data_IF_267555408999
#
_entry.id   IF_267555408999
#
_cell.length_a   1.000
_cell.length_b   1.000
_cell.length_c   1.000
_cell.angle_alpha   90.00
_cell.angle_beta   90.00
_cell.angle_gamma   90.00
#
_symmetry.space_group_name_H-M   'P 1'
#
loop_
_entity.id
_entity.type
_entity.pdbx_description
1 polymer ?
#
# COMPACT_ATOMS: atom_id res chain seq x y z
N UNK A 1 3.28 -7.79 -16.35
CA UNK A 1 3.33 -8.65 -14.90
C UNK A 1 2.06 -8.23 -13.98
N UNK A 2 0.83 -7.90 -14.51
CA UNK A 2 -0.45 -7.29 -14.28
C UNK A 2 -1.68 -7.72 -13.75
N UNK A 3 -1.74 -8.98 -13.01
CA UNK A 3 -2.65 -9.48 -13.12
C UNK A 3 -2.93 -9.93 -11.67
N UNK A 4 -2.58 -8.19 -10.50
CA UNK A 4 -2.62 -8.83 -9.37
C UNK A 4 -4.26 -7.77 -8.48
N UNK A 5 -4.86 -6.90 -9.61
CA UNK A 5 -5.64 -6.08 -9.38
C UNK A 5 -6.64 -6.80 -10.59
N UNK A 6 -6.76 -7.37 -11.10
CA UNK A 6 -8.10 -8.15 -12.04
C UNK A 6 -9.49 -8.69 -11.11
N UNK A 7 -9.18 -8.48 -10.00
CA UNK A 7 -10.81 -8.75 -9.36
C UNK A 7 -11.19 -8.18 -7.57
N UNK A 8 -12.17 -7.47 -8.17
CA UNK A 8 -13.52 -7.46 -6.84
C UNK A 8 -14.19 -6.07 -7.21
N UNK A 9 -16.03 -6.27 -7.53
CA UNK A 9 -16.51 -4.99 -7.15
C UNK A 9 -16.57 -4.46 -6.39
N UNK A 10 -16.12 -3.41 -6.01
CA UNK A 10 -16.44 -2.21 -5.15
C UNK A 10 -17.70 -2.02 -4.50
N UNK A 11 -18.31 -2.79 -3.89
CA UNK A 11 -18.97 -2.56 -3.20
C UNK A 11 -18.68 -1.58 -1.87
N UNK A 12 -19.35 -0.09 -1.94
CA UNK A 12 -19.27 0.72 -1.07
C UNK A 12 -19.93 -0.15 0.03
N UNK A 13 -19.26 0.04 1.25
CA UNK A 13 -20.21 -1.05 2.70
C UNK A 13 -20.15 0.52 3.63
N UNK A 14 -21.43 0.69 3.58
CA UNK A 14 -21.87 2.22 4.35
C UNK A 14 -21.30 1.34 5.94
N UNK A 15 -20.46 2.76 6.74
CA UNK A 15 -20.45 2.70 7.50
C UNK A 15 -21.39 3.02 8.75
N UNK A 16 -22.47 2.16 9.04
CA UNK A 16 -23.14 2.03 9.94
C UNK A 16 -22.52 0.81 11.18
N UNK A 17 -21.90 1.47 12.37
CA UNK A 17 -21.60 0.48 13.64
C UNK A 17 -22.68 0.11 14.17
N UNK A 18 -22.98 -0.96 14.48
CA UNK A 18 -24.12 -1.18 15.61
C UNK A 18 -23.27 -0.94 16.64
N UNK A 19 -23.66 -0.16 17.51
CA UNK A 19 -23.68 0.02 19.28
C UNK A 19 -24.20 -1.57 19.79
N UNK A 20 -23.40 -2.19 19.48
CA UNK A 20 -23.70 -3.72 20.39
C UNK A 20 -23.13 -3.55 22.10
N UNK A 21 -24.36 -3.62 22.57
CA UNK A 21 -23.98 -3.60 24.26
C UNK A 21 -23.59 -4.86 24.17
N UNK A 22 -22.04 -3.98 25.27
CA UNK A 22 -21.11 -5.44 25.33
C UNK A 22 -21.40 -6.09 26.73
N UNK A 23 -22.39 -5.71 27.63
CA UNK A 23 -22.65 -6.17 28.85
C UNK A 23 -23.30 -7.55 28.82
N UNK A 24 -24.48 -7.85 27.17
CA UNK A 24 -25.07 -9.03 27.35
C UNK A 24 -24.23 -10.50 26.59
N UNK A 25 -23.51 -10.44 25.71
CA UNK A 25 -22.55 -11.27 25.34
C UNK A 25 -21.72 -12.30 26.76
N UNK A 26 -21.62 -11.85 27.39
CA UNK A 26 -20.55 -12.68 28.29
C UNK A 26 -21.63 -13.49 29.13
N UNK A 27 -23.37 -12.89 29.21
CA UNK A 27 -23.88 -13.99 30.29
C UNK A 27 -24.43 -15.08 29.33
N UNK A 28 -24.80 -14.89 28.02
CA UNK A 28 -24.85 -15.51 27.21
C UNK A 28 -23.67 -17.20 26.71
N UNK A 29 -22.91 -16.56 27.66
CA UNK A 29 -21.81 -17.92 26.91
C UNK A 29 -21.75 -19.26 28.55
N UNK A 30 -22.27 -18.31 29.83
CA UNK A 30 -22.10 -19.18 30.87
C UNK A 30 -23.41 -20.27 30.33
N UNK A 31 -24.94 -19.52 30.12
CA UNK A 31 -26.17 -20.35 29.46
C UNK A 31 -25.99 -21.74 29.33
N UNK A 32 -25.43 -22.14 28.09
CA UNK A 32 -24.82 -22.71 27.29
C UNK A 32 -24.51 -23.79 27.96
N UNK A 33 -23.20 -23.75 29.13
CA UNK A 33 -22.45 -24.50 29.50
C UNK A 33 -23.06 -25.23 30.53
N UNK A 34 -24.14 -24.68 30.93
CA UNK A 34 -24.93 -25.11 32.70
C UNK A 34 -25.85 -26.08 31.91
N UNK A 35 -26.50 -26.22 30.73
CA UNK A 35 -27.64 -27.23 29.84
C UNK A 35 -26.52 -28.12 29.82
N UNK A 36 -25.68 -28.69 29.96
CA UNK A 36 -25.10 -29.76 29.83
C UNK A 36 -24.21 -30.37 30.77
N UNK A 37 -24.61 -29.90 32.14
CA UNK A 37 -23.89 -29.93 33.11
C UNK A 37 -24.69 -30.90 34.04
N UNK A 38 -25.58 -31.49 33.84
CA UNK A 38 -26.75 -32.21 34.53
C UNK A 38 -26.55 -33.88 34.25
N UNK A 39 -25.05 -34.50 34.47
CA UNK A 39 -24.37 -35.93 34.23
C UNK A 39 -25.14 -36.34 35.47
N UNK A 40 -26.18 -36.81 35.86
CA UNK A 40 -26.49 -37.99 36.52
C UNK A 40 -25.12 -38.96 36.49
N UNK A 41 -24.94 -39.99 37.17
CA UNK A 41 -23.62 -40.67 37.33
C UNK A 41 -24.61 -41.99 36.79
N UNK A 42 -24.44 -42.28 35.62
CA UNK A 42 -24.83 -43.61 35.38
C UNK A 42 -23.73 -44.75 35.71
N UNK A 43 -24.40 -45.07 36.72
CA UNK A 43 -23.12 -46.19 36.71
C UNK A 43 -23.02 -47.22 35.77
N UNK A 44 -21.46 -47.00 35.11
CA UNK A 44 -21.57 -47.97 34.02
C UNK A 44 -20.97 -49.23 34.71
N UNK A 45 -22.28 -49.62 34.14
CA UNK A 45 -22.48 -51.38 34.10
C UNK A 45 -21.27 -51.59 33.21
N UNK A 46 -20.23 -52.31 33.22
CA UNK A 46 -19.12 -52.99 32.57
C UNK A 46 -19.97 -54.38 32.14
N UNK A 47 -21.24 -54.28 31.25
CA UNK A 47 -21.20 -55.39 30.13
C UNK A 47 -20.57 -55.29 29.61
N UNK A 48 -19.58 -56.40 29.57
CA UNK A 48 -18.82 -57.09 28.39
C UNK A 48 -20.30 -57.51 27.03
N UNK A 49 -20.07 -56.06 26.37
CA UNK A 49 -20.58 -56.45 25.67
C UNK A 49 -20.10 -57.10 24.07
N UNK A 50 -20.23 -58.49 24.10
CA UNK A 50 -20.08 -59.52 23.27
C UNK A 50 -20.12 -58.83 21.67
N UNK A 51 -19.11 -58.13 21.18
CA UNK A 51 -19.28 -57.42 19.67
C UNK A 51 -19.05 -58.71 18.72
N UNK A 52 -19.69 -59.11 17.96
CA UNK A 52 -19.73 -60.20 16.91
C UNK A 52 -18.48 -59.80 15.61
N UNK A 53 -17.39 -60.55 15.37
CA UNK A 53 -16.51 -60.44 15.02
C UNK A 53 -16.61 -59.35 13.43
N UNK A 54 -18.15 -59.01 13.25
CA UNK A 54 -18.40 -58.45 11.86
C UNK A 54 -18.87 -57.18 12.17
N UNK A 55 -18.87 -56.78 13.59
CA UNK A 55 -19.68 -55.60 14.28
C UNK A 55 -17.99 -55.02 14.01
N UNK A 56 -17.02 -55.75 14.94
CA UNK A 56 -15.88 -55.51 15.01
C UNK A 56 -15.31 -54.92 13.57
N UNK A 57 -15.27 -55.47 12.29
CA UNK A 57 -14.63 -54.97 11.54
C UNK A 57 -15.47 -53.85 10.55
N UNK A 58 -17.03 -53.98 10.99
CA UNK A 58 -17.64 -52.64 11.05
C UNK A 58 -16.72 -51.65 11.38
N UNK A 59 -16.61 -51.51 12.42
CA UNK A 59 -15.96 -50.37 14.02
C UNK A 59 -14.46 -49.62 12.91
N UNK A 60 -13.81 -50.89 12.75
CA UNK A 60 -12.16 -50.68 12.41
C UNK A 60 -12.46 -49.75 11.03
N UNK A 61 -13.27 -50.44 10.14
CA UNK A 61 -13.73 -49.61 8.84
C UNK A 61 -14.16 -48.30 8.68
N UNK A 62 -15.04 -47.46 9.60
CA UNK A 62 -15.77 -46.67 10.23
C UNK A 62 -14.44 -45.53 10.55
N UNK A 63 -13.84 -46.08 11.64
CA UNK A 63 -12.68 -45.31 12.13
C UNK A 63 -11.47 -45.44 10.91
N UNK A 64 -11.25 -45.82 10.13
CA UNK A 64 -10.34 -45.65 9.02
C UNK A 64 -10.65 -44.68 8.45
N UNK A 65 -12.30 -45.13 8.07
CA UNK A 65 -12.66 -43.45 7.11
C UNK A 65 -12.80 -42.47 8.35
N UNK A 66 -12.74 -42.05 9.27
CA UNK A 66 -12.89 -41.35 9.91
C UNK A 66 -11.52 -40.22 9.86
N UNK A 67 -10.62 -41.51 10.58
CA UNK A 67 -9.16 -41.00 10.54
C UNK A 67 -8.36 -40.27 9.10
N UNK A 68 -8.92 -40.90 7.72
CA UNK A 68 -8.36 -40.44 6.28
C UNK A 68 -9.59 -39.24 6.42
N UNK A 69 -10.78 -39.01 6.94
CA UNK A 69 -10.79 -37.36 6.86
C UNK A 69 -10.53 -36.82 7.68
N UNK A 70 -10.12 -37.06 8.53
CA UNK A 70 -9.33 -35.98 9.78
C UNK A 70 -8.14 -35.65 8.72
N UNK A 71 -7.42 -36.60 8.28
CA UNK A 71 -6.20 -36.49 7.71
C UNK A 71 -6.16 -35.01 6.42
N UNK A 72 -7.02 -34.80 5.88
CA UNK A 72 -7.43 -34.56 4.76
C UNK A 72 -7.75 -33.01 5.04
N UNK A 73 -8.72 -33.07 6.77
CA UNK A 73 -8.71 -31.69 6.82
C UNK A 73 -7.38 -31.24 7.46
N UNK A 74 -6.29 -31.79 8.40
CA UNK A 74 -5.36 -31.46 8.86
C UNK A 74 -4.09 -31.38 8.00
N UNK A 75 -4.15 -31.56 6.36
CA UNK A 75 -3.71 -31.28 5.27
C UNK A 75 -4.31 -30.21 4.82
N UNK A 76 -5.50 -29.88 4.69
CA UNK A 76 -5.67 -28.45 3.92
C UNK A 76 -5.70 -27.07 5.31
N UNK A 77 -5.70 -27.17 6.66
CA UNK A 77 -5.49 -25.92 7.31
C UNK A 77 -3.83 -26.03 7.59
N UNK A 78 -3.03 -27.24 7.27
CA UNK A 78 -1.29 -27.00 7.05
C UNK A 78 -1.15 -25.89 5.82
N UNK A 79 -1.80 -26.70 4.56
CA UNK A 79 -1.92 -25.65 3.36
C UNK A 79 -2.09 -24.14 3.58
N UNK A 80 -3.15 -24.11 4.12
CA UNK A 80 -3.70 -22.40 4.59
C UNK A 80 -2.72 -21.81 5.24
N UNK A 81 -2.84 -22.09 6.59
CA UNK A 81 -1.09 -22.01 7.26
C UNK A 81 -0.11 -21.28 6.34
N UNK A 82 0.44 -22.59 5.68
CA UNK A 82 1.81 -22.00 4.59
C UNK A 82 1.43 -21.06 4.03
N UNK A 83 -0.03 -20.87 3.39
CA UNK A 83 -0.14 -19.75 2.02
C UNK A 83 -0.55 -18.09 3.05
N UNK A 84 -1.07 -18.30 4.49
CA UNK A 84 -1.08 -17.13 4.80
C UNK A 84 0.05 -16.43 5.41
N UNK A 85 1.26 -17.48 5.78
CA UNK A 85 2.29 -17.23 5.73
C UNK A 85 2.85 -16.20 4.73
N UNK A 86 3.03 -17.44 3.79
CA UNK A 86 3.58 -16.63 2.46
C UNK A 86 3.36 -15.35 2.00
N UNK A 87 1.78 -14.98 2.39
CA UNK A 87 1.21 -13.67 1.89
C UNK A 87 1.79 -12.59 3.08
N UNK A 88 1.90 -13.42 4.19
CA UNK A 88 2.37 -11.79 5.13
C UNK A 88 3.64 -11.76 4.86
N UNK A 89 4.36 -12.81 4.39
CA UNK A 89 6.12 -12.37 4.04
C UNK A 89 6.02 -11.54 3.09
N UNK A 90 5.13 -11.80 1.88
CA UNK A 90 5.10 -10.95 0.96
C UNK A 90 5.20 -9.59 1.32
N UNK A 91 3.89 -9.43 2.00
CA UNK A 91 3.27 -7.85 2.50
C UNK A 91 4.60 -7.56 2.90
N UNK A 92 4.99 -8.10 4.00
CA UNK A 92 6.38 -7.31 4.55
C UNK A 92 7.29 -6.77 3.59
N UNK A 93 7.71 -7.66 2.97
CA UNK A 93 8.75 -7.33 1.60
C UNK A 93 8.24 -6.45 0.67
N UNK A 94 6.97 -6.19 0.43
CA UNK A 94 6.57 -5.21 -0.60
C UNK A 94 6.33 -3.97 0.45
N UNK A 95 6.18 -4.03 1.47
CA UNK A 95 6.52 -2.61 2.52
C UNK A 95 7.69 -1.99 2.61
N UNK A 96 8.62 -3.07 2.65
CA UNK A 96 10.31 -2.77 3.23
C UNK A 96 10.47 -2.34 1.45
N UNK A 97 10.70 -2.72 0.41
CA UNK A 97 10.59 -2.02 -0.75
C UNK A 97 10.34 -0.61 -0.83
N UNK A 98 9.01 -0.54 -1.10
CA UNK A 98 8.28 0.58 -0.87
C UNK A 98 8.82 1.81 0.09
N UNK A 99 9.17 1.68 1.08
CA UNK A 99 9.97 2.25 1.83
C UNK A 99 11.55 2.95 1.80
N UNK A 100 11.64 1.49 0.69
CA UNK A 100 13.52 2.09 0.63
C UNK A 100 13.18 3.09 -1.03
N UNK A 101 12.27 2.32 -1.83
CA UNK A 101 11.94 3.51 -2.81
C UNK A 101 11.52 4.90 -2.61
N UNK A 102 10.63 4.82 -1.64
CA UNK A 102 10.58 6.37 -1.12
C UNK A 102 11.25 7.20 -0.52
N UNK A 103 12.04 6.42 0.02
CA UNK A 103 13.31 7.69 1.17
C UNK A 103 14.20 7.45 0.08
N UNK A 104 14.83 6.84 -1.23
CA UNK A 104 15.38 6.97 -1.87
C UNK A 104 14.83 8.36 -3.24
N UNK A 105 13.50 8.48 -3.37
CA UNK A 105 12.78 9.42 -3.99
C UNK A 105 12.93 10.53 -3.52
N UNK A 106 12.79 10.60 -1.91
CA UNK A 106 12.75 11.58 -1.27
C UNK A 106 14.36 11.95 -1.23
N UNK A 107 15.27 11.20 -1.24
CA UNK A 107 16.92 11.70 -1.04
C UNK A 107 16.92 12.72 -2.07
N UNK A 108 16.83 11.93 -3.52
CA UNK A 108 17.00 12.60 -4.93
C UNK A 108 16.47 13.62 -4.91
N UNK A 109 14.84 14.23 -4.71
CA UNK A 109 14.36 15.29 -4.60
C UNK A 109 14.96 16.43 -3.70
N UNK A 110 15.36 16.15 -2.64
CA UNK A 110 16.68 16.91 -1.67
C UNK A 110 17.35 17.07 -2.60
N UNK A 111 18.44 16.77 -3.24
CA UNK A 111 19.59 16.81 -4.14
C UNK A 111 19.40 17.63 -5.04
N UNK A 112 17.63 17.48 -5.87
CA UNK A 112 17.54 18.37 -7.07
C UNK A 112 17.28 19.61 -6.81
N UNK A 113 16.32 20.09 -5.43
CA UNK A 113 16.00 21.25 -4.62
C UNK A 113 17.19 21.84 -4.30
N UNK A 114 18.12 21.58 -3.61
CA UNK A 114 19.22 22.16 -3.64
C UNK A 114 20.07 22.60 -4.79
N UNK A 115 20.34 21.97 -6.11
CA UNK A 115 20.38 22.30 -6.87
C UNK A 115 20.53 23.39 -7.16
N UNK A 116 18.86 23.47 -7.86
CA UNK A 116 17.90 24.41 -7.93
C UNK A 116 17.67 25.30 -7.16
N UNK A 117 18.18 25.56 -6.15
CA UNK A 117 18.51 26.63 -5.10
C UNK A 117 20.11 27.15 -5.13
N UNK A 118 20.80 26.25 -5.22
CA UNK A 118 22.42 27.05 -5.75
C UNK A 118 22.26 27.94 -6.96
N UNK A 119 21.38 27.05 -7.96
CA UNK A 119 21.55 27.44 -9.60
C UNK A 119 20.63 29.40 -9.15
N UNK A 120 19.47 29.26 -8.23
CA UNK A 120 18.82 30.51 -8.20
C UNK A 120 19.35 31.75 -7.88
N UNK A 121 20.76 31.11 -6.46
CA UNK A 121 21.03 31.86 -5.55
C UNK A 121 22.49 32.50 -6.72
N UNK A 122 23.00 31.50 -7.62
CA UNK A 122 23.92 32.39 -8.38
C UNK A 122 23.61 32.89 -9.84
N UNK A 123 22.54 32.87 -10.23
CA UNK A 123 21.84 33.74 -10.52
C UNK A 123 21.44 35.19 -10.31
N UNK A 124 20.74 35.26 -8.85
CA UNK A 124 20.56 36.69 -8.16
C UNK A 124 21.65 37.26 -7.89
N UNK A 125 22.78 36.43 -7.81
CA UNK A 125 24.60 37.17 -7.79
C UNK A 125 24.75 37.38 -9.02
N UNK A 126 24.35 36.81 -9.64
CA UNK A 126 25.17 37.34 -11.48
C UNK A 126 23.84 38.87 -11.83
N UNK A 127 22.42 38.51 -11.24
CA UNK A 127 21.69 39.41 -11.81
C UNK A 127 22.19 41.12 -10.43
N UNK A 128 22.65 40.78 -9.40
CA UNK A 128 23.17 41.74 -8.74
C UNK A 128 25.08 42.14 -9.09
N UNK A 129 25.26 41.30 -9.87
CA UNK A 129 26.47 41.84 -10.47
C UNK A 129 26.32 43.16 -12.03
N UNK A 130 24.74 43.17 -12.47
CA UNK A 130 24.58 43.99 -13.06
C UNK A 130 25.04 45.85 -13.18
N UNK A 131 25.87 46.51 -12.92
CA UNK A 131 25.95 47.65 -13.02
C UNK A 131 24.78 48.38 -13.97
N UNK A 132 24.82 48.15 -15.05
CA UNK A 132 23.60 48.76 -16.34
C UNK A 132 22.53 48.18 -16.23
N UNK A 133 21.74 48.85 -16.26
CA UNK A 133 20.21 47.98 -16.39
C UNK A 133 19.75 47.85 -17.68
N UNK A 134 20.51 48.56 -18.61
CA UNK A 134 20.53 47.77 -20.27
C UNK A 134 20.93 46.49 -20.00
N UNK A 135 21.58 46.24 -20.17
CA UNK A 135 22.36 44.49 -19.56
C UNK A 135 21.20 43.36 -19.19
N UNK A 136 20.44 44.16 -18.33
CA UNK A 136 19.34 43.57 -17.04
C UNK A 136 18.01 43.17 -18.01
N UNK A 137 17.91 44.12 -19.09
CA UNK A 137 16.82 44.19 -19.59
C UNK A 137 17.07 43.21 -21.08
N UNK A 138 18.87 43.45 -21.67
CA UNK A 138 18.59 42.42 -22.47
C UNK A 138 19.03 41.14 -22.70
N UNK A 139 19.30 40.84 -21.26
CA UNK A 139 19.23 39.33 -20.88
C UNK A 139 17.69 38.59 -20.58
N UNK A 140 16.52 39.50 -20.69
CA UNK A 140 15.34 38.95 -20.23
C UNK A 140 14.39 39.24 -21.58
N UNK A 141 14.86 39.74 -22.72
CA UNK A 141 14.42 39.90 -23.48
C UNK A 141 14.39 38.22 -24.67
N UNK A 142 13.46 38.22 -25.12
CA UNK A 142 13.74 36.63 -26.50
C UNK A 142 14.70 37.45 -27.48
N UNK A 143 15.95 36.84 -27.40
CA UNK A 143 16.69 37.31 -28.49
C UNK A 143 16.80 36.38 -29.53
N UNK A 144 16.04 35.61 -29.60
CA UNK A 144 16.12 34.71 -30.92
C UNK A 144 14.56 34.49 -31.37
N UNK A 145 14.20 34.69 -33.11
CA UNK A 145 13.59 34.61 -33.80
C UNK A 145 13.00 33.36 -33.57
N UNK A 146 11.22 33.45 -33.53
CA UNK A 146 10.38 32.71 -32.63
C UNK A 146 10.10 32.19 -31.22
N UNK A 147 11.40 32.79 -30.06
CA UNK A 147 10.93 32.96 -29.05
C UNK A 147 10.15 33.58 -28.55
N UNK A 148 9.70 35.10 -29.02
CA UNK A 148 8.46 35.48 -28.15
C UNK A 148 7.65 34.75 -28.58
N UNK A 149 6.47 34.60 -27.12
CA UNK A 149 5.20 34.19 -27.55
C UNK A 149 4.15 34.68 -27.63
N UNK A 150 4.26 36.09 -28.10
CA UNK A 150 3.01 36.85 -28.72
C UNK A 150 3.48 37.29 -29.82
N UNK A 151 1.94 37.12 -30.92
CA UNK A 151 1.95 37.36 -32.31
C UNK A 151 1.97 38.34 -32.64
N UNK A 152 2.54 39.77 -32.00
CA UNK A 152 3.10 40.56 -32.67
C UNK A 152 4.81 40.69 -33.17
N UNK A 153 4.80 41.06 -33.94
CA UNK A 153 6.50 41.17 -34.57
C UNK A 153 7.05 42.35 -33.64
N UNK A 154 7.83 41.66 -33.12
CA UNK A 154 8.55 42.49 -32.03
C UNK A 154 10.79 42.28 -32.62
N UNK A 155 10.62 42.51 -33.93
CA UNK A 155 11.84 42.44 -33.73
C UNK A 155 12.32 43.83 -33.94
N UNK A 156 12.11 44.86 -34.27
CA UNK A 156 12.51 46.12 -34.25
C UNK A 156 12.48 46.42 -32.71
N UNK A 157 11.44 46.70 -31.75
CA UNK A 157 11.94 46.88 -30.76
C UNK A 157 13.23 46.07 -30.11
N UNK A 158 13.48 44.54 -30.47
CA UNK A 158 14.19 44.32 -29.65
C UNK A 158 16.24 44.84 -30.64
N UNK A 159 16.18 45.19 -31.99
CA UNK A 159 16.88 46.15 -31.97
C UNK A 159 17.25 47.17 -31.38
N UNK A 160 16.40 48.39 -31.08
CA UNK A 160 16.23 49.29 -30.60
C UNK A 160 16.68 49.05 -29.08
N UNK A 161 16.55 47.96 -28.52
CA UNK A 161 16.77 47.62 -26.75
C UNK A 161 18.50 47.09 -26.89
N UNK A 162 18.76 46.75 -28.32
CA UNK A 162 19.90 46.03 -28.51
C UNK A 162 21.31 47.51 -28.70
N UNK A 163 20.59 48.10 -29.32
CA UNK A 163 21.56 49.24 -30.07
C UNK A 163 21.57 50.56 -29.04
N UNK A 164 20.50 50.33 -28.01
CA UNK A 164 21.02 51.46 -26.74
C UNK A 164 21.25 50.76 -25.61
N UNK A 165 21.48 49.60 -25.54
CA UNK A 165 22.63 48.98 -24.58
C UNK A 165 24.17 49.43 -25.41
N UNK A 166 24.57 49.12 -26.50
CA UNK A 166 25.83 49.24 -27.56
C UNK A 166 26.20 50.65 -26.80
N UNK A 167 25.39 51.85 -26.89
CA UNK A 167 25.38 53.20 -27.02
C UNK A 167 25.69 53.56 -25.13
N UNK A 168 25.09 52.87 -24.71
CA UNK A 168 25.64 52.96 -23.17
C UNK A 168 26.80 52.46 -22.56
N UNK A 169 27.20 51.04 -22.92
CA UNK A 169 28.38 50.60 -22.76
C UNK A 169 29.84 51.32 -23.67
N UNK A 170 29.80 52.61 -24.67
CA UNK A 170 30.50 52.65 -24.87
C UNK A 170 31.61 53.97 -24.55
#
# INVERSE_FOLDING_TARGET
MDDFFEDETTQVVSNEAPQGDFSQFQQAQYDVFSAFSNVTPVQSQQSVVYVSPEQQIRKDKLKIIEEERLALIKEKDQQERILKQQKKQKGQEYLQQFKSQLETDIQQRKVLNKQKQEIWFENQKNHSQYKNSWDQIASNIALKDGEYPGQKDVTKMRQAILNKRSDLTK
#
